data_IF_937479046968
#
_entry.id   IF_937479046968
#
_cell.length_a   1.000
_cell.length_b   1.000
_cell.length_c   1.000
_cell.angle_alpha   90.00
_cell.angle_beta   90.00
_cell.angle_gamma   90.00
#
_symmetry.space_group_name_H-M   'P 1'
#
loop_
_entity.id
_entity.type
_entity.pdbx_description
1 polymer ?
#
# COMPACT_ATOMS: atom_id res chain seq x y z
N UNK A 1 8.11 9.28 14.62
CA UNK A 1 8.32 7.42 14.31
C UNK A 1 7.32 6.68 15.18
N UNK A 2 7.34 6.69 16.03
CA UNK A 2 6.21 5.61 17.03
C UNK A 2 4.85 6.19 17.05
N UNK A 3 5.05 7.61 17.44
CA UNK A 3 3.45 8.35 17.51
C UNK A 3 2.33 7.98 16.57
N UNK A 4 2.76 7.83 15.59
CA UNK A 4 1.25 7.69 14.28
C UNK A 4 0.89 6.71 14.86
N UNK A 5 1.44 5.13 15.80
CA UNK A 5 1.37 3.91 15.67
C UNK A 5 0.60 4.40 17.07
N UNK A 6 1.41 4.37 18.22
CA UNK A 6 0.83 4.92 19.43
C UNK A 6 -1.14 5.34 19.29
N UNK A 7 -1.24 6.59 18.34
CA UNK A 7 -2.19 7.07 18.62
C UNK A 7 -3.10 6.18 17.57
N UNK A 8 -2.52 5.48 16.57
CA UNK A 8 -3.88 4.51 15.13
C UNK A 8 -4.26 3.61 16.22
N UNK A 9 -3.12 3.06 16.27
CA UNK A 9 -3.67 1.47 16.72
C UNK A 9 -4.07 1.25 18.00
N UNK A 10 -2.88 1.80 18.83
CA UNK A 10 -3.30 1.69 20.22
C UNK A 10 -4.44 2.47 21.18
N UNK A 11 -4.56 3.41 20.61
CA UNK A 11 -5.59 4.48 21.39
C UNK A 11 -4.92 5.56 22.30
N UNK A 12 -3.87 6.02 21.95
CA UNK A 12 -2.83 6.68 22.83
C UNK A 12 -2.90 8.17 22.05
N UNK A 13 -3.33 9.41 23.40
CA UNK A 13 -4.00 10.69 22.74
C UNK A 13 -2.61 11.22 22.87
N UNK A 14 -1.73 11.04 23.43
CA UNK A 14 -0.50 11.82 23.69
C UNK A 14 1.28 11.03 24.04
N UNK A 15 2.21 11.38 22.94
CA UNK A 15 3.25 10.81 22.98
C UNK A 15 4.43 11.77 23.33
N UNK A 16 4.84 11.72 24.36
CA UNK A 16 6.36 12.38 24.54
C UNK A 16 7.49 11.05 24.31
N UNK A 17 8.46 11.62 23.61
CA UNK A 17 9.46 10.51 23.69
C UNK A 17 10.42 11.37 22.83
N UNK A 18 11.84 11.03 22.62
CA UNK A 18 12.97 11.41 21.98
C UNK A 18 12.52 11.66 20.04
N UNK A 19 13.35 12.78 19.65
CA UNK A 19 13.09 12.96 17.92
C UNK A 19 14.01 12.46 17.60
N UNK A 20 13.69 12.85 16.04
CA UNK A 20 14.89 12.04 15.33
C UNK A 20 15.05 13.74 14.74
N UNK A 21 16.24 13.69 14.73
CA UNK A 21 17.23 15.25 14.03
C UNK A 21 16.54 15.27 12.70
N UNK A 22 16.14 16.52 11.76
CA UNK A 22 15.78 16.40 10.48
C UNK A 22 16.46 17.39 10.36
N UNK A 23 16.65 17.54 8.54
CA UNK A 23 17.53 18.73 8.22
C UNK A 23 16.45 18.52 6.58
N UNK A 24 15.61 19.65 6.04
CA UNK A 24 15.19 19.92 4.73
C UNK A 24 14.13 18.48 4.98
N UNK A 25 13.36 18.33 6.15
CA UNK A 25 12.38 17.01 5.56
C UNK A 25 12.97 15.57 5.77
N UNK A 26 14.38 15.17 5.62
CA UNK A 26 15.00 14.24 5.75
C UNK A 26 15.73 13.94 7.03
N UNK A 27 15.47 13.11 7.75
CA UNK A 27 15.78 12.05 9.10
C UNK A 27 17.57 12.23 8.76
N UNK A 28 18.43 12.89 9.76
CA UNK A 28 19.47 12.69 9.61
C UNK A 28 20.24 11.75 10.63
N UNK A 29 19.25 10.93 11.32
CA UNK A 29 19.78 9.59 12.15
C UNK A 29 20.23 10.27 13.26
N UNK A 30 20.58 10.93 13.42
CA UNK A 30 20.91 11.93 15.15
C UNK A 30 19.44 11.89 15.91
N UNK A 31 19.46 11.66 17.04
CA UNK A 31 18.59 12.05 17.67
C UNK A 31 18.27 13.78 18.40
N UNK A 32 17.65 14.32 18.03
CA UNK A 32 17.04 15.89 18.07
C UNK A 32 17.52 16.29 19.80
N UNK A 33 17.73 17.28 19.50
CA UNK A 33 18.06 18.07 21.06
C UNK A 33 16.85 18.58 21.89
N UNK A 34 17.38 17.77 22.99
CA UNK A 34 15.98 17.91 24.12
C UNK A 34 15.46 16.63 24.76
N UNK A 35 16.36 15.36 24.12
CA UNK A 35 15.91 14.06 24.25
C UNK A 35 15.31 13.57 25.31
N UNK A 36 13.79 13.20 25.52
CA UNK A 36 13.33 12.53 26.86
C UNK A 36 13.72 10.84 26.36
N UNK A 37 14.57 10.94 26.72
CA UNK A 37 15.74 9.70 26.64
C UNK A 37 15.83 8.85 28.00
N UNK A 38 16.17 9.24 29.66
CA UNK A 38 15.98 8.41 30.06
C UNK A 38 15.95 9.08 31.47
N UNK A 39 15.46 9.38 32.46
CA UNK A 39 14.98 9.25 33.86
C UNK A 39 14.10 10.93 34.31
N UNK A 40 15.14 11.91 34.42
CA UNK A 40 14.23 13.19 34.97
C UNK A 40 14.07 13.89 33.53
N UNK A 41 14.86 13.42 32.43
CA UNK A 41 14.55 14.07 31.25
C UNK A 41 12.60 13.56 31.21
N UNK A 42 12.53 12.28 31.47
CA UNK A 42 10.78 11.99 31.20
C UNK A 42 9.72 12.86 32.20
N UNK A 43 10.85 12.63 33.71
CA UNK A 43 9.58 13.84 34.81
C UNK A 43 9.52 15.00 33.69
N UNK A 44 11.01 15.46 33.18
CA UNK A 44 10.58 17.43 32.85
C UNK A 44 9.60 17.44 31.76
N UNK A 45 9.03 16.52 30.82
CA UNK A 45 8.80 15.98 29.45
C UNK A 45 7.19 16.18 30.12
N UNK A 46 7.04 15.10 30.99
CA UNK A 46 5.63 14.94 31.90
C UNK A 46 4.77 16.38 32.57
N UNK A 47 6.26 17.09 33.02
CA UNK A 47 5.49 17.96 33.96
C UNK A 47 5.00 19.25 33.10
N UNK A 48 5.69 19.55 31.54
CA UNK A 48 5.70 20.23 30.47
C UNK A 48 4.20 20.06 29.87
N UNK A 49 4.06 18.83 29.65
CA UNK A 49 3.06 18.39 29.12
C UNK A 49 1.81 18.53 30.10
N UNK A 50 1.60 18.43 31.04
CA UNK A 50 0.48 18.48 32.22
C UNK A 50 0.36 19.71 33.16
N UNK A 51 1.12 20.95 32.90
CA UNK A 51 1.23 21.67 33.92
C UNK A 51 0.40 22.38 34.37
N UNK A 52 -0.87 22.43 33.91
CA UNK A 52 -2.30 22.95 33.96
C UNK A 52 -3.49 21.77 34.89
N UNK A 53 -3.16 20.14 34.34
CA UNK A 53 -3.86 19.36 34.53
C UNK A 53 -3.56 18.97 35.56
N UNK A 54 -4.86 18.00 36.31
CA UNK A 54 -4.79 16.92 37.13
C UNK A 54 -3.89 15.71 37.19
N UNK A 55 -2.55 15.48 38.69
CA UNK A 55 -1.83 14.67 38.28
C UNK A 55 -2.05 13.42 38.52
N UNK A 56 -1.56 12.80 37.08
CA UNK A 56 -1.37 11.26 36.32
C UNK A 56 -2.10 10.12 37.36
N UNK A 57 -2.92 9.43 37.44
CA UNK A 57 -3.42 8.20 38.11
C UNK A 57 -2.41 6.94 38.54
N UNK A 58 -2.15 6.56 36.98
CA UNK A 58 -1.08 5.13 37.08
C UNK A 58 0.02 5.74 36.15
N UNK A 59 1.10 5.52 36.72
CA UNK A 59 2.97 5.23 36.41
C UNK A 59 2.94 4.08 36.14
N UNK A 60 3.48 3.62 34.52
CA UNK A 60 3.89 2.36 34.58
C UNK A 60 5.44 2.40 33.74
N UNK A 61 6.13 1.77 34.26
CA UNK A 61 7.97 1.49 34.50
C UNK A 61 8.52 0.70 34.37
N UNK A 62 9.83 0.44 33.41
CA UNK A 62 10.25 -0.61 32.78
C UNK A 62 11.34 -1.13 33.93
N UNK A 63 11.89 0.17 34.64
CA UNK A 63 13.42 -0.06 35.13
C UNK A 63 13.28 0.96 36.18
N UNK A 64 14.46 1.36 37.44
CA UNK A 64 14.38 2.30 38.57
C UNK A 64 14.70 3.63 37.61
N UNK A 65 15.03 3.59 36.50
CA UNK A 65 15.40 5.20 35.51
C UNK A 65 13.84 5.70 35.16
N UNK A 66 12.57 4.94 35.58
CA UNK A 66 11.91 5.59 35.35
C UNK A 66 10.86 6.30 36.59
N UNK A 67 11.37 6.23 37.91
CA UNK A 67 11.07 6.88 38.98
C UNK A 67 10.72 8.20 39.03
N UNK A 68 11.57 8.56 38.45
CA UNK A 68 11.79 10.64 38.62
C UNK A 68 10.34 10.69 37.87
N UNK A 69 9.53 10.36 36.41
CA UNK A 69 7.92 10.40 36.38
C UNK A 69 7.37 9.70 37.45
N UNK A 70 7.32 8.85 37.48
CA UNK A 70 6.64 7.46 38.26
C UNK A 70 6.18 8.33 39.49
N UNK A 71 6.98 9.08 40.10
CA UNK A 71 7.04 10.00 41.40
C UNK A 71 5.63 11.02 41.46
N UNK A 72 6.05 10.91 39.89
CA UNK A 72 4.72 12.12 39.54
C UNK A 72 2.82 11.57 39.80
N UNK A 73 2.72 10.03 39.69
CA UNK A 73 1.81 9.41 39.47
C UNK A 73 0.97 8.82 41.03
N UNK A 74 0.23 8.48 40.95
CA UNK A 74 -0.60 8.04 41.96
C UNK A 74 -0.63 6.86 42.86
N UNK A 75 -0.44 5.81 41.62
CA UNK A 75 -0.16 4.96 41.65
C UNK A 75 0.75 4.47 40.80
N UNK A 76 2.01 3.27 41.41
CA UNK A 76 3.46 3.28 40.63
C UNK A 76 3.33 1.75 40.27
N UNK A 77 3.55 1.46 39.42
CA UNK A 77 3.86 -0.23 38.80
C UNK A 77 5.31 -0.79 38.10
N UNK A 78 5.61 -1.33 38.36
CA UNK A 78 7.01 -1.93 37.70
C UNK A 78 6.41 -3.14 37.05
N UNK A 79 6.46 -3.06 35.83
CA UNK A 79 6.51 -4.38 34.88
C UNK A 79 8.12 -4.50 34.35
N UNK A 80 8.57 -5.63 35.07
CA UNK A 80 10.09 -5.80 34.56
C UNK A 80 9.94 -6.37 32.77
N UNK A 81 11.22 -5.73 32.13
CA UNK A 81 11.17 -6.37 30.80
C UNK A 81 11.79 -7.80 30.97
N UNK A 82 10.36 -8.57 30.03
CA UNK A 82 10.75 -10.09 30.20
C UNK A 82 11.06 -10.06 28.52
N UNK A 83 11.87 -10.24 28.21
CA UNK A 83 12.73 -10.94 26.61
C UNK A 83 11.83 -11.78 26.25
N UNK A 84 11.62 -12.90 27.09
CA UNK A 84 10.30 -13.88 25.97
C UNK A 84 8.84 -13.07 25.55
N UNK A 85 8.41 -11.99 26.33
CA UNK A 85 6.88 -11.50 25.78
C UNK A 85 7.75 -11.37 24.33
N UNK A 86 6.50 -11.96 23.35
CA UNK A 86 6.10 -11.79 22.34
C UNK A 86 5.34 -10.52 21.62
N UNK A 87 6.30 -10.33 20.44
CA UNK A 87 5.11 -8.78 20.52
C UNK A 87 3.70 -9.42 19.72
N UNK A 88 2.68 -8.42 20.20
CA UNK A 88 1.48 -8.72 19.94
C UNK A 88 0.87 -8.71 18.04
N UNK A 89 0.44 -10.04 18.15
CA UNK A 89 0.00 -10.25 16.65
C UNK A 89 -0.91 -8.46 16.49
N UNK A 90 -0.93 -9.15 14.84
CA UNK A 90 -1.88 -7.76 13.99
C UNK A 90 -3.15 -7.92 14.20
N UNK A 91 -3.72 -9.12 14.03
CA UNK A 91 -4.81 -9.52 14.79
C UNK A 91 -5.42 -8.98 16.08
N UNK A 92 -4.68 -9.19 17.32
CA UNK A 92 -4.73 -8.71 18.65
C UNK A 92 -4.52 -7.79 18.81
N UNK A 93 -4.15 -6.79 18.18
CA UNK A 93 -4.39 -4.95 18.64
C UNK A 93 -5.77 -4.68 18.60
N UNK A 94 -5.97 -3.41 19.35
CA UNK A 94 -7.48 -2.52 19.70
C UNK A 94 -7.37 -2.46 18.26
N UNK A 95 -7.04 -1.94 17.67
CA UNK A 95 -7.66 -1.33 16.19
C UNK A 95 -6.62 -2.08 15.09
N UNK A 96 -7.70 -2.71 13.92
CA UNK A 96 -6.52 -3.25 12.94
C UNK A 96 -6.06 -2.65 11.99
N UNK A 97 -4.75 -3.19 12.14
CA UNK A 97 -3.59 -2.81 11.09
C UNK A 97 -3.92 -2.72 9.40
N UNK A 98 -5.16 -2.08 9.17
CA UNK A 98 -5.62 -2.01 7.26
C UNK A 98 -4.41 -1.20 6.49
N UNK A 99 -3.82 0.06 7.48
CA UNK A 99 -2.84 0.96 6.55
C UNK A 99 -1.55 0.95 6.72
N UNK A 100 -0.43 0.95 6.37
CA UNK A 100 0.53 0.55 6.76
C UNK A 100 1.37 1.52 5.60
N UNK A 101 2.28 2.45 5.96
CA UNK A 101 3.62 3.07 4.86
C UNK A 101 5.25 2.82 5.47
N UNK A 102 6.28 2.67 4.41
CA UNK A 102 7.02 2.30 4.25
C UNK A 102 7.71 1.44 3.33
N UNK A 103 8.59 1.52 2.82
CA UNK A 103 9.71 0.23 2.37
C UNK A 103 10.01 -0.52 2.75
N UNK A 104 10.77 -0.66 3.94
CA UNK A 104 10.79 -1.95 4.68
C UNK A 104 10.00 -2.97 4.91
N UNK A 105 10.25 -4.47 4.32
CA UNK A 105 8.85 -5.48 4.28
C UNK A 105 9.30 -6.30 5.83
N UNK A 106 10.40 -5.98 6.55
CA UNK A 106 11.13 -6.79 7.62
C UNK A 106 11.64 -5.55 8.60
N UNK A 107 11.10 -5.68 9.99
CA UNK A 107 11.42 -4.64 11.08
C UNK A 107 13.21 -4.81 11.18
N UNK A 108 13.86 -3.37 10.99
CA UNK A 108 15.30 -3.31 10.61
C UNK A 108 16.05 -3.34 11.84
N UNK A 109 15.85 -4.92 12.42
CA UNK A 109 17.05 -5.10 13.18
C UNK A 109 18.51 -5.11 13.14
N UNK A 110 19.33 -5.28 14.03
CA UNK A 110 20.36 -4.84 13.59
C UNK A 110 21.23 -5.42 12.53
N UNK A 111 20.93 -7.28 12.76
CA UNK A 111 21.61 -7.93 11.22
C UNK A 111 20.74 -7.84 10.53
N UNK A 112 19.23 -7.70 10.40
CA UNK A 112 18.32 -7.08 9.06
C UNK A 112 18.85 -5.97 8.07
N UNK A 113 19.12 -4.67 8.63
CA UNK A 113 19.87 -3.06 8.67
C UNK A 113 21.09 -3.59 8.11
N UNK A 114 21.95 -4.68 8.49
CA UNK A 114 23.25 -4.79 8.15
C UNK A 114 22.81 -5.71 6.56
N UNK A 115 22.10 -6.52 6.27
CA UNK A 115 21.81 -7.37 4.88
C UNK A 115 21.33 -6.36 4.12
N UNK A 116 20.50 -5.60 4.26
CA UNK A 116 19.69 -4.22 3.73
C UNK A 116 20.68 -3.62 2.86
N UNK A 117 22.05 -2.91 3.80
CA UNK A 117 22.89 -2.07 3.74
C UNK A 117 24.13 -2.63 2.51
N UNK A 118 24.21 -3.81 3.05
CA UNK A 118 24.58 -4.94 2.36
C UNK A 118 24.04 -4.88 0.39
N UNK A 119 22.96 -5.56 0.73
CA UNK A 119 22.52 -6.19 -0.26
C UNK A 119 21.86 -5.15 -1.64
N UNK A 120 21.73 -3.22 -0.79
CA UNK A 120 21.37 -2.28 -1.38
C UNK A 120 22.02 -1.88 -3.09
N UNK A 121 23.32 -2.07 -3.08
CA UNK A 121 24.10 -1.50 -4.30
C UNK A 121 23.58 -3.01 -5.00
N UNK A 122 23.98 -3.77 -4.83
CA UNK A 122 23.48 -5.52 -5.53
C UNK A 122 21.93 -5.19 -6.24
N UNK A 123 21.02 -4.73 -5.27
CA UNK A 123 19.26 -4.55 -5.33
C UNK A 123 18.95 -3.56 -6.10
N UNK A 124 20.00 -2.70 -6.85
CA UNK A 124 20.06 -1.46 -7.18
C UNK A 124 20.61 -1.59 -8.69
N UNK A 125 21.89 -2.50 -8.92
CA UNK A 125 22.16 -3.46 -10.39
C UNK A 125 21.00 -3.88 -10.63
N UNK A 126 20.59 -5.19 -10.33
CA UNK A 126 19.33 -6.08 -10.11
C UNK A 126 18.30 -5.18 -11.00
N UNK A 127 17.71 -4.40 -10.03
CA UNK A 127 16.41 -3.61 -10.67
C UNK A 127 16.62 -2.81 -11.78
N UNK A 128 17.73 -1.96 -11.88
CA UNK A 128 18.14 -1.33 -13.31
C UNK A 128 18.07 -2.34 -14.87
N UNK A 129 18.81 -3.35 -14.27
CA UNK A 129 18.71 -4.53 -15.37
C UNK A 129 17.36 -4.81 -15.37
N UNK A 130 16.54 -5.67 -14.48
CA UNK A 130 15.29 -6.08 -14.67
C UNK A 130 14.43 -4.64 -15.44
N UNK A 131 14.42 -3.51 -15.27
CA UNK A 131 13.89 -2.32 -15.48
C UNK A 131 13.80 -2.06 -17.13
N UNK A 132 15.38 -2.22 -17.29
CA UNK A 132 15.94 -1.81 -18.27
C UNK A 132 15.47 -3.21 -19.53
N UNK A 133 15.58 -4.34 -19.26
CA UNK A 133 15.56 -5.64 -19.89
C UNK A 133 14.09 -5.64 -20.10
N UNK A 134 12.74 -5.72 -19.13
CA UNK A 134 11.55 -6.14 -18.81
C UNK A 134 11.01 -4.63 -19.88
N UNK A 135 11.38 -3.11 -20.22
CA UNK A 135 10.73 -2.30 -20.55
C UNK A 135 11.22 -2.24 -22.38
N UNK A 136 11.98 -3.02 -22.62
CA UNK A 136 12.50 -3.10 -24.02
C UNK A 136 12.15 -4.33 -24.67
N UNK A 137 11.82 -5.06 -23.75
CA UNK A 137 10.74 -6.52 -24.40
C UNK A 137 9.82 -6.49 -24.67
N UNK A 138 9.20 -7.38 -26.21
CA UNK A 138 8.04 -7.71 -26.32
C UNK A 138 6.63 -8.08 -24.67
N UNK A 139 5.55 -7.93 -24.60
CA UNK A 139 4.93 -7.87 -23.49
C UNK A 139 5.27 -9.52 -23.62
N UNK A 140 4.98 -10.32 -24.42
CA UNK A 140 5.27 -11.82 -24.66
C UNK A 140 6.33 -12.46 -24.27
N UNK A 141 7.92 -11.85 -24.23
CA UNK A 141 8.44 -11.89 -23.34
C UNK A 141 8.81 -12.03 -22.00
N UNK A 142 8.39 -10.50 -21.55
CA UNK A 142 7.88 -10.15 -20.28
C UNK A 142 8.19 -10.89 -18.76
N UNK A 143 7.19 -12.21 -19.04
CA UNK A 143 6.66 -13.33 -17.81
C UNK A 143 8.30 -14.24 -18.31
N UNK A 144 8.73 -14.83 -19.12
CA UNK A 144 10.29 -15.25 -19.10
C UNK A 144 11.09 -14.51 -18.56
N UNK A 145 11.25 -13.28 -19.15
CA UNK A 145 12.42 -12.44 -18.66
C UNK A 145 12.27 -12.45 -16.66
N UNK A 146 11.26 -12.32 -16.48
CA UNK A 146 10.85 -11.75 -14.70
C UNK A 146 11.33 -13.30 -14.28
N UNK A 147 10.76 -14.24 -14.85
CA UNK A 147 10.79 -15.51 -14.66
C UNK A 147 12.90 -15.60 -14.04
N UNK A 148 13.65 -15.84 -15.44
CA UNK A 148 15.02 -15.72 -15.47
C UNK A 148 15.42 -14.73 -14.58
N UNK A 149 15.23 -13.77 -14.25
CA UNK A 149 15.96 -12.76 -13.35
C UNK A 149 15.65 -13.05 -11.73
N UNK A 150 15.06 -14.12 -11.45
CA UNK A 150 14.47 -14.67 -9.92
C UNK A 150 12.98 -14.06 -9.45
N UNK A 151 12.11 -13.14 -10.51
CA UNK A 151 10.61 -12.67 -10.24
C UNK A 151 9.95 -13.44 -10.70
N UNK A 152 9.22 -14.44 -9.61
CA UNK A 152 9.00 -15.79 -9.46
C UNK A 152 7.05 -15.59 -9.73
N UNK A 153 6.43 -15.57 -10.99
CA UNK A 153 5.12 -15.60 -11.33
C UNK A 153 4.63 -16.56 -11.20
N UNK A 154 3.55 -16.67 -10.75
CA UNK A 154 2.50 -18.14 -10.27
C UNK A 154 1.08 -17.36 -10.62
N UNK A 155 0.44 -18.44 -12.18
CA UNK A 155 -0.99 -18.10 -12.39
C UNK A 155 -1.74 -19.66 -11.87
N UNK A 156 -2.56 -18.69 -11.60
CA UNK A 156 -3.97 -19.78 -11.14
C UNK A 156 -4.93 -19.38 -11.96
N UNK A 157 -5.74 -20.45 -12.02
CA UNK A 157 -6.89 -20.36 -12.96
C UNK A 157 -6.46 -20.19 -14.77
N UNK A 158 -7.79 -20.08 -15.91
CA UNK A 158 -7.58 -20.11 -16.79
C UNK A 158 -7.66 -18.90 -17.41
N UNK A 159 -6.41 -18.04 -18.16
CA UNK A 159 -6.66 -16.60 -18.35
C UNK A 159 -7.52 -17.34 -19.69
N UNK A 160 -8.25 -16.03 -20.28
CA UNK A 160 -9.19 -16.31 -20.89
C UNK A 160 -8.93 -15.82 -22.50
N UNK A 161 -9.62 -16.35 -23.61
CA UNK A 161 -8.21 -16.21 -24.74
C UNK A 161 -8.51 -14.64 -25.09
N UNK A 162 -7.80 -14.79 -26.27
CA UNK A 162 -7.62 -13.12 -27.11
C UNK A 162 -8.96 -12.96 -27.46
N UNK A 163 -9.49 -11.93 -27.13
CA UNK A 163 -10.76 -11.12 -28.03
C UNK A 163 -10.52 -10.77 -29.57
N UNK A 164 -8.93 -10.05 -29.39
CA UNK A 164 -8.86 -9.64 -30.83
C UNK A 164 -9.16 -9.88 -32.13
N UNK A 165 -9.10 -11.40 -32.29
CA UNK A 165 -10.28 -11.96 -33.19
C UNK A 165 -11.39 -12.42 -33.71
N UNK A 166 -12.19 -11.71 -32.97
CA UNK A 166 -13.57 -11.94 -32.56
C UNK A 166 -15.00 -11.17 -32.79
N UNK A 167 -14.12 -9.58 -33.40
CA UNK A 167 -15.13 -8.27 -33.47
C UNK A 167 -15.70 -8.57 -32.03
N UNK A 168 -15.55 -8.42 -31.32
CA UNK A 168 -16.17 -8.73 -30.09
C UNK A 168 -15.69 -7.41 -29.25
N UNK A 169 -16.26 -6.81 -28.07
CA UNK A 169 -16.01 -5.50 -27.31
C UNK A 169 -14.98 -6.09 -26.57
N UNK A 170 -13.84 -5.50 -25.92
CA UNK A 170 -12.71 -5.18 -25.22
C UNK A 170 -13.49 -6.02 -23.80
N UNK A 171 -12.49 -6.83 -23.05
CA UNK A 171 -12.66 -7.88 -21.80
C UNK A 171 -12.22 -6.79 -20.57
N UNK A 172 -13.01 -6.16 -19.73
CA UNK A 172 -12.13 -6.09 -18.24
C UNK A 172 -11.21 -6.71 -17.54
N UNK A 173 -10.61 -6.58 -17.41
CA UNK A 173 -9.86 -7.55 -15.94
C UNK A 173 -9.78 -6.42 -14.73
N UNK A 174 -10.42 -7.14 -14.19
CA UNK A 174 -10.95 -6.15 -12.72
C UNK A 174 -9.80 -6.77 -11.79
N UNK A 175 -8.70 -5.74 -11.14
CA UNK A 175 -7.83 -6.60 -10.17
C UNK A 175 -8.20 -6.21 -8.82
N UNK A 176 -7.36 -7.17 -8.10
CA UNK A 176 -7.26 -6.35 -6.93
C UNK A 176 -6.02 -5.62 -6.75
N UNK A 177 -5.43 -4.76 -6.31
CA UNK A 177 -4.11 -3.39 -6.59
C UNK A 177 -2.91 -3.82 -5.25
N UNK A 178 -1.60 -4.26 -5.71
CA UNK A 178 -0.85 -4.70 -4.65
C UNK A 178 0.28 -3.48 -4.84
N UNK A 179 0.54 -3.55 -6.16
CA UNK A 179 1.71 -2.77 -6.53
C UNK A 179 1.35 -1.71 -8.00
N UNK A 180 2.08 -0.62 -8.01
CA UNK A 180 1.92 -0.17 -9.85
C UNK A 180 1.92 -0.95 -11.01
N UNK A 181 2.77 -2.46 -11.23
CA UNK A 181 2.97 -3.00 -11.97
C UNK A 181 1.41 -4.10 -11.95
N UNK A 182 0.61 -4.07 -11.43
CA UNK A 182 -0.19 -5.07 -11.47
C UNK A 182 -0.93 -5.43 -12.63
N UNK A 183 -0.85 -4.15 -13.27
CA UNK A 183 -1.55 -4.36 -14.90
C UNK A 183 -0.51 -5.13 -16.00
N UNK A 184 0.73 -4.81 -15.78
CA UNK A 184 1.83 -5.32 -16.54
C UNK A 184 1.91 -6.63 -16.65
N UNK A 185 2.03 -7.11 -15.03
CA UNK A 185 1.93 -8.55 -14.91
C UNK A 185 0.99 -9.23 -15.10
N UNK A 186 -0.46 -8.74 -15.26
CA UNK A 186 -2.21 -9.33 -16.08
C UNK A 186 -1.22 -9.26 -17.41
N UNK A 187 -0.76 -8.48 -18.00
CA UNK A 187 -0.89 -8.34 -19.59
C UNK A 187 0.49 -9.39 -20.27
N UNK A 188 1.70 -9.53 -18.97
CA UNK A 188 2.24 -10.46 -19.37
C UNK A 188 1.98 -11.87 -18.97
N UNK A 189 1.08 -12.14 -18.41
CA UNK A 189 0.24 -13.48 -18.31
C UNK A 189 -1.05 -13.61 -19.66
N UNK A 190 -1.38 -13.08 -19.39
CA UNK A 190 -2.19 -12.72 -21.06
C UNK A 190 -1.41 -13.08 -22.40
N UNK A 191 0.07 -12.93 -22.50
CA UNK A 191 0.47 -13.08 -23.51
C UNK A 191 0.54 -12.00 -24.08
N UNK A 192 -0.45 -10.78 -24.39
CA UNK A 192 -0.79 -10.15 -25.25
C UNK A 192 -0.63 -8.28 -24.54
N UNK A 193 -1.02 -7.50 -25.54
CA UNK A 193 -0.59 -5.95 -24.20
C UNK A 193 -2.63 -5.83 -24.44
N UNK A 194 -2.29 -5.11 -23.24
CA UNK A 194 -3.77 -4.16 -23.05
C UNK A 194 -3.16 -2.91 -22.44
N UNK A 195 -4.84 -2.55 -22.39
CA UNK A 195 -4.70 -1.12 -22.13
C UNK A 195 -4.94 -1.03 -20.63
N UNK A 196 -3.89 -0.42 -19.88
CA UNK A 196 -3.97 0.06 -18.21
C UNK A 196 -4.75 1.20 -17.86
N UNK A 197 -5.78 1.30 -16.74
CA UNK A 197 -5.94 3.04 -16.51
C UNK A 197 -5.84 2.77 -14.65
N UNK A 198 -5.32 4.31 -15.06
CA UNK A 198 -4.92 4.68 -13.74
C UNK A 198 -5.10 6.45 -12.98
N UNK A 199 -5.17 6.09 -11.77
CA UNK A 199 -5.59 7.81 -11.38
C UNK A 199 -4.02 8.39 -10.44
N UNK A 200 -3.11 8.28 -10.68
CA UNK A 200 -1.87 8.42 -10.44
C UNK A 200 -0.55 8.16 -10.51
N UNK A 201 0.11 7.31 -11.85
CA UNK A 201 0.83 6.80 -11.95
C UNK A 201 1.69 7.89 -12.52
N UNK A 202 2.96 8.09 -11.97
CA UNK A 202 4.34 9.10 -12.37
C UNK A 202 4.91 8.58 -14.22
N UNK A 203 4.92 10.27 -14.67
CA UNK A 203 5.49 10.28 -15.74
C UNK A 203 6.75 8.57 -16.01
N UNK A 204 7.49 8.87 -15.04
CA UNK A 204 8.39 7.63 -15.70
C UNK A 204 8.05 6.82 -15.68
N UNK A 205 6.71 6.51 -14.67
CA UNK A 205 6.34 4.95 -14.66
C UNK A 205 5.63 4.49 -16.00
N UNK A 206 4.84 6.10 -16.88
CA UNK A 206 4.25 5.46 -17.67
C UNK A 206 5.19 5.26 -19.02
N UNK A 207 6.34 6.10 -18.87
CA UNK A 207 7.62 6.13 -20.02
C UNK A 207 8.09 4.90 -19.99
N UNK A 208 8.36 4.00 -18.83
CA UNK A 208 8.92 2.57 -18.74
C UNK A 208 8.16 1.92 -19.09
N UNK A 209 6.98 2.08 -18.81
CA UNK A 209 5.45 0.93 -19.20
C UNK A 209 5.48 0.30 -20.56
N UNK A 210 5.91 -1.05 -21.19
CA UNK A 210 5.28 -1.34 -22.55
C UNK A 210 4.60 -1.86 -22.93
N UNK A 211 3.41 -1.45 -22.13
CA UNK A 211 1.70 -1.63 -21.86
C UNK A 211 1.16 -0.08 -22.20
N UNK A 212 0.14 0.04 -23.03
CA UNK A 212 -0.73 1.43 -22.95
C UNK A 212 -1.05 1.95 -21.58
N UNK A 213 -0.65 3.63 -21.18
CA UNK A 213 -1.33 3.53 -19.86
C UNK A 213 -2.17 4.70 -20.25
N UNK A 214 -3.16 4.82 -19.76
CA UNK A 214 -4.30 6.03 -19.98
C UNK A 214 -4.74 6.58 -18.41
N UNK A 215 -4.68 7.67 -18.33
CA UNK A 215 -4.26 8.78 -16.92
C UNK A 215 -6.14 8.85 -17.21
N UNK A 216 -6.26 8.73 -15.71
CA UNK A 216 -7.73 9.01 -15.44
C UNK A 216 -7.55 10.19 -14.82
N UNK A 217 -8.88 11.23 -14.94
CA UNK A 217 -8.57 12.45 -14.54
C UNK A 217 -9.58 13.08 -12.85
N UNK A 218 -10.03 11.77 -12.64
CA UNK A 218 -10.75 11.87 -11.60
C UNK A 218 -12.24 12.57 -11.63
N UNK A 219 -12.83 12.42 -12.55
CA UNK A 219 -14.12 13.18 -13.12
C UNK A 219 -14.45 11.82 -14.01
N UNK A 220 -16.22 11.49 -13.48
CA UNK A 220 -16.42 10.34 -13.61
C UNK A 220 -16.89 10.29 -15.49
N UNK A 221 -17.52 11.24 -15.59
CA UNK A 221 -17.97 11.03 -16.82
C UNK A 221 -16.84 11.35 -18.10
N UNK A 222 -15.87 11.95 -17.23
CA UNK A 222 -15.01 11.66 -18.57
C UNK A 222 -14.26 10.34 -18.29
N UNK A 223 -13.46 9.92 -17.41
CA UNK A 223 -13.03 8.86 -17.58
C UNK A 223 -14.07 7.56 -17.81
N UNK A 224 -15.29 7.76 -17.76
CA UNK A 224 -16.54 6.44 -18.04
C UNK A 224 -15.96 6.49 -19.51
N UNK A 225 -16.07 8.07 -20.08
CA UNK A 225 -15.95 8.00 -21.65
C UNK A 225 -14.61 7.60 -22.03
N UNK A 226 -13.20 7.85 -21.77
CA UNK A 226 -12.14 7.15 -21.88
C UNK A 226 -12.13 5.19 -21.97
N UNK A 227 -12.90 4.79 -20.87
CA UNK A 227 -12.48 3.89 -20.79
C UNK A 227 -13.61 2.89 -21.56
N UNK A 228 -14.76 3.51 -21.84
CA UNK A 228 -15.92 2.78 -22.92
C UNK A 228 -15.20 3.12 -24.28
N UNK A 229 -14.42 3.97 -24.55
CA UNK A 229 -13.59 4.24 -25.74
C UNK A 229 -12.79 2.91 -26.36
N UNK A 230 -12.04 3.13 -24.95
CA UNK A 230 -10.78 1.54 -25.20
C UNK A 230 -11.50 0.09 -25.35
N UNK A 231 -12.81 -0.04 -24.35
CA UNK A 231 -13.33 -1.10 -24.53
C UNK A 231 -14.54 -1.49 -26.06
N UNK A 232 -15.16 -0.42 -26.56
CA UNK A 232 -15.27 -0.45 -28.03
C UNK A 232 -14.36 -0.59 -28.64
N UNK A 233 -13.63 0.25 -28.79
CA UNK A 233 -12.38 -0.43 -29.77
C UNK A 233 -11.62 -1.82 -29.93
N UNK A 234 -12.21 -2.72 -28.78
CA UNK A 234 -12.13 -4.11 -28.37
C UNK A 234 -10.91 -4.40 -28.19
N UNK A 235 -10.34 -2.95 -26.97
CA UNK A 235 -9.04 -3.44 -26.48
C UNK A 235 -9.51 -3.82 -24.89
N UNK A 236 -8.67 -5.09 -24.72
CA UNK A 236 -8.64 -5.64 -23.44
C UNK A 236 -8.40 -4.51 -22.35
N UNK A 237 -8.55 -4.14 -20.98
CA UNK A 237 -8.55 -2.97 -20.34
C UNK A 237 -8.53 -4.05 -18.90
N UNK A 238 -7.06 -3.42 -18.39
CA UNK A 238 -7.13 -3.58 -16.93
C UNK A 238 -7.19 -2.42 -15.73
N UNK A 239 -7.74 -2.92 -15.20
CA UNK A 239 -7.80 -2.02 -14.07
C UNK A 239 -7.70 -2.46 -12.31
N UNK A 240 -7.65 -1.49 -11.62
CA UNK A 240 -7.84 -1.66 -10.40
C UNK A 240 -8.60 -0.78 -9.59
N UNK A 241 -10.36 -1.00 -9.63
CA UNK A 241 -10.86 -0.41 -8.90
C UNK A 241 -10.87 -0.03 -7.32
N UNK A 242 -10.11 -0.45 -6.39
CA UNK A 242 -9.76 0.07 -5.27
C UNK A 242 -9.08 1.64 -5.48
N UNK A 243 -8.26 1.96 -6.79
CA UNK A 243 -7.90 3.64 -7.27
C UNK A 243 -6.48 3.60 -6.01
N UNK A 244 -6.45 2.42 -5.33
CA UNK A 244 -4.95 3.16 -4.68
C UNK A 244 -4.22 1.23 -4.06
N UNK A 245 -3.35 1.22 -4.16
CA UNK A 245 -2.65 0.28 -3.65
C UNK A 245 -3.09 -0.20 -2.20
N UNK A 246 -3.26 -1.86 -1.60
CA UNK A 246 -3.93 -2.24 -0.15
C UNK A 246 -2.66 -3.28 0.03
N UNK A 247 -1.91 -3.39 0.66
CA UNK A 247 -0.55 -4.29 0.75
C UNK A 247 -1.21 -5.43 1.55
N UNK A 248 -2.04 -5.41 2.71
CA UNK A 248 -2.19 -6.42 3.72
C UNK A 248 -3.63 -7.17 3.25
N UNK A 249 -3.81 -7.89 4.00
CA UNK A 249 -5.10 -8.82 3.69
C UNK A 249 -6.43 -8.63 3.66
N UNK A 250 -6.41 -7.60 3.13
CA UNK A 250 -7.46 -6.38 2.74
C UNK A 250 -8.22 -6.45 1.55
N UNK A 251 -9.39 -6.44 1.02
CA UNK A 251 -9.21 -5.25 -0.09
C UNK A 251 -10.23 -4.00 0.08
N UNK A 252 -9.80 -3.08 -0.49
CA UNK A 252 -10.66 -1.55 -0.41
C UNK A 252 -12.42 -1.95 -1.08
N UNK A 253 -13.08 -1.02 -0.68
CA UNK A 253 -13.99 -0.74 -1.62
C UNK A 253 -13.88 -0.68 -3.15
N UNK A 254 -14.39 -1.44 -3.91
CA UNK A 254 -14.32 -1.59 -5.20
C UNK A 254 -15.14 0.00 -5.91
N UNK A 255 -14.46 0.81 -6.71
CA UNK A 255 -15.54 1.65 -7.48
C UNK A 255 -16.65 0.76 -8.51
N UNK A 256 -17.65 1.19 -8.26
CA UNK A 256 -18.93 0.37 -9.83
C UNK A 256 -18.23 0.71 -11.26
N UNK A 257 -17.87 1.61 -11.66
CA UNK A 257 -17.25 2.16 -12.62
C UNK A 257 -17.63 1.58 -13.43
N UNK A 258 -16.28 0.39 -13.70
CA UNK A 258 -16.54 -0.85 -14.38
C UNK A 258 -17.87 -1.57 -15.08
N UNK A 259 -18.18 -1.42 -13.61
CA UNK A 259 -19.60 -2.48 -13.93
C UNK A 259 -20.87 -1.83 -15.24
N UNK A 260 -20.80 -0.19 -14.42
CA UNK A 260 -21.87 0.61 -15.95
C UNK A 260 -21.04 0.31 -17.00
N UNK A 261 -19.72 0.03 -17.74
CA UNK A 261 -19.30 0.55 -18.81
C UNK A 261 -18.95 -1.08 -19.56
N UNK A 262 -19.19 -2.33 -19.26
CA UNK A 262 -19.52 -3.61 -19.39
C UNK A 262 -19.65 -4.70 -18.93
N UNK A 263 -20.51 -5.85 -19.65
CA UNK A 263 -21.21 -7.14 -18.90
C UNK A 263 -19.69 -7.72 -18.94
N UNK A 264 -18.51 -7.87 -20.13
CA UNK A 264 -17.63 -8.23 -20.32
C UNK A 264 -16.58 -7.95 -19.32
N UNK A 265 -16.64 -9.30 -17.94
CA UNK A 265 -15.98 -9.01 -16.63
C UNK A 265 -14.74 -10.19 -16.18
N UNK A 266 -14.04 -10.05 -16.09
CA UNK A 266 -13.49 -10.89 -15.76
C UNK A 266 -12.19 -10.64 -14.42
N UNK A 267 -12.64 -11.31 -13.24
CA UNK A 267 -11.88 -10.92 -11.76
C UNK A 267 -10.91 -11.49 -11.94
N UNK A 268 -9.47 -10.57 -11.57
CA UNK A 268 -8.38 -11.04 -11.06
C UNK A 268 -7.67 -10.94 -9.87
N UNK A 269 -7.61 -11.94 -9.13
CA UNK A 269 -6.81 -11.94 -7.53
C UNK A 269 -5.57 -12.03 -7.71
N UNK A 270 -4.86 -11.13 -7.22
CA UNK A 270 -3.22 -10.39 -7.51
C UNK A 270 -3.05 -10.85 -5.53
N UNK A 271 -2.06 -11.10 -5.65
CA UNK A 271 -1.31 -11.29 -4.41
C UNK A 271 0.45 -11.27 -4.65
N UNK A 272 0.76 -10.44 -3.77
CA UNK A 272 2.69 -10.36 -3.86
C UNK A 272 3.20 -10.09 -2.68
N UNK A 273 4.35 -10.92 -2.73
CA UNK A 273 5.14 -11.34 -1.77
C UNK A 273 6.84 -11.11 -2.14
N UNK A 274 6.68 -9.91 -1.49
CA UNK A 274 8.26 -9.51 -1.01
C UNK A 274 9.00 -9.57 -0.06
N UNK A 275 10.65 -9.52 0.06
CA UNK A 275 11.58 -10.49 1.13
C UNK A 275 12.02 -9.11 1.99
N UNK A 276 12.49 -8.21 1.12
CA UNK A 276 13.00 -6.88 1.73
C UNK A 276 12.36 -5.42 1.56
N UNK A 277 11.98 -4.97 0.44
CA UNK A 277 11.25 -4.11 -0.34
C UNK A 277 9.87 -4.20 -0.31
N UNK A 278 9.15 -2.78 0.19
CA UNK A 278 7.32 -2.92 -0.51
C UNK A 278 7.76 -1.64 -2.07
N UNK A 279 6.90 -2.47 -2.72
CA UNK A 279 6.53 -1.67 -4.12
C UNK A 279 5.60 -0.78 -4.21
N UNK A 280 5.25 -0.38 -2.60
CA UNK A 280 4.35 0.93 -2.83
C UNK A 280 4.43 1.74 -1.86
N UNK A 281 4.52 2.83 -1.84
CA UNK A 281 5.01 4.07 -0.67
C UNK A 281 3.32 4.77 -1.04
N UNK A 282 2.65 5.42 -0.04
CA UNK A 282 1.97 6.53 0.47
C UNK A 282 2.36 8.22 0.49
N UNK A 283 3.68 7.99 0.80
CA UNK A 283 4.00 9.24 1.46
C UNK A 283 5.61 9.72 0.34
N UNK A 284 5.92 8.44 -0.37
CA UNK A 284 7.24 8.48 -1.14
C UNK A 284 6.78 8.73 -2.24
N UNK A 285 7.84 8.89 -3.14
CA UNK A 285 8.10 9.32 -4.34
C UNK A 285 7.26 7.97 -5.69
N UNK A 286 6.26 8.36 -5.97
CA UNK A 286 5.85 7.06 -6.94
C UNK A 286 6.55 6.63 -7.61
N UNK A 287 6.97 7.16 -8.33
CA UNK A 287 8.44 6.80 -9.71
C UNK A 287 8.87 5.14 -8.93
N UNK A 288 9.65 5.34 -7.61
CA UNK A 288 10.29 4.76 -6.98
C UNK A 288 9.60 3.15 -6.70
N UNK A 289 8.60 3.32 -6.43
CA UNK A 289 7.41 2.09 -6.34
C UNK A 289 7.85 0.67 -7.00
N UNK A 290 8.23 1.28 -8.29
CA UNK A 290 9.11 -0.33 -9.26
C UNK A 290 10.15 -0.60 -9.21
N UNK A 291 11.22 0.14 -8.04
CA UNK A 291 12.61 0.17 -8.45
C UNK A 291 12.51 -0.51 -6.97
N UNK A 292 12.45 -0.11 -5.85
CA UNK A 292 11.94 -0.93 -4.58
C UNK A 292 11.62 -2.09 -4.67
N UNK A 293 10.46 -2.64 -5.79
CA UNK A 293 9.94 -3.46 -6.25
C UNK A 293 11.20 -4.82 -6.34
N UNK A 294 11.68 -3.86 -7.60
CA UNK A 294 12.76 -5.05 -8.59
C UNK A 294 13.93 -4.85 -7.91
N UNK A 295 14.12 -4.06 -6.76
CA UNK A 295 15.11 -4.50 -5.57
C UNK A 295 15.01 -5.65 -5.01
N UNK A 296 13.93 -6.26 -4.44
CA UNK A 296 13.99 -7.63 -4.18
C UNK A 296 14.57 -8.82 -4.61
N UNK A 297 15.46 -9.92 -4.37
CA UNK A 297 15.98 -10.82 -4.66
C UNK A 297 15.09 -11.40 -5.06
N UNK A 298 13.98 -11.97 -4.71
CA UNK A 298 13.58 -13.37 -5.32
C UNK A 298 11.89 -12.48 -4.94
N UNK A 299 11.60 -11.86 -5.43
CA UNK A 299 9.69 -11.58 -5.41
C UNK A 299 8.65 -12.61 -6.06
N UNK A 300 8.05 -12.38 -5.28
CA UNK A 300 6.65 -13.81 -6.12
C UNK A 300 5.49 -12.71 -6.15
N UNK A 301 5.05 -12.85 -7.55
CA UNK A 301 3.67 -12.64 -7.92
C UNK A 301 2.59 -13.55 -8.48
N UNK A 302 1.94 -13.19 -7.90
CA UNK A 302 0.52 -14.73 -7.75
C UNK A 302 -0.61 -14.30 -8.22
N UNK A 303 -1.30 -14.85 -9.52
CA UNK A 303 -2.25 -13.77 -10.82
C UNK A 303 -3.16 -15.26 -10.28
N UNK A 304 -4.25 -14.69 -9.90
CA UNK A 304 -5.62 -15.69 -10.24
C UNK A 304 -6.60 -15.39 -11.04
N UNK A 305 -6.68 -16.07 -12.29
CA UNK A 305 -7.47 -15.27 -12.92
C UNK A 305 -9.01 -16.27 -12.50
N UNK A 306 -10.26 -15.51 -12.08
CA UNK A 306 -11.50 -16.24 -11.96
C UNK A 306 -12.59 -16.11 -12.86
N UNK A 307 -13.26 -17.08 -13.18
CA UNK A 307 -14.47 -17.23 -14.13
C UNK A 307 -15.09 -15.68 -14.69
N UNK A 308 -15.01 -15.66 -15.82
CA UNK A 308 -16.04 -14.45 -16.23
C UNK A 308 -17.17 -14.27 -15.84
N UNK A 309 -17.73 -13.14 -15.27
CA UNK A 309 -18.79 -13.04 -14.65
C UNK A 309 -19.82 -13.37 -16.03
N UNK A 310 -21.01 -13.78 -15.70
CA UNK A 310 -21.85 -15.10 -16.58
C UNK A 310 -23.01 -13.77 -16.45
N UNK A 311 -24.01 -13.18 -17.53
CA UNK A 311 -25.20 -12.11 -17.77
C UNK A 311 -25.90 -12.07 -16.59
N UNK A 312 -26.54 -13.21 -15.42
CA UNK A 312 -27.02 -13.05 -14.64
C UNK A 312 -26.29 -12.25 -13.41
N UNK A 313 -24.87 -12.00 -13.35
CA UNK A 313 -24.27 -11.48 -12.45
C UNK A 313 -23.55 -10.26 -12.72
N UNK A 314 -24.42 -9.48 -14.05
CA UNK A 314 -23.97 -8.00 -14.36
C UNK A 314 -25.60 -7.49 -14.36
N UNK A 315 -24.85 -6.55 -14.72
CA UNK A 315 -26.13 -5.29 -14.78
C UNK A 315 -27.34 -5.51 -15.74
N UNK A 316 -26.87 -6.24 -16.79
CA UNK A 316 -27.57 -6.58 -18.14
C UNK A 316 -28.28 -7.65 -17.41
N UNK A 317 -28.73 -8.33 -16.51
CA UNK A 317 -29.57 -8.47 -15.38
C UNK A 317 -30.27 -8.07 -15.23
N UNK A 318 -30.62 -6.89 -14.47
CA UNK A 318 -30.99 -5.45 -14.00
C UNK A 318 -30.27 -5.21 -12.67
N UNK A 319 -29.28 -5.74 -12.01
CA UNK A 319 -28.36 -5.38 -10.76
C UNK A 319 -27.78 -4.49 -11.10
N UNK A 320 -27.75 -3.73 -10.10
CA UNK A 320 -27.12 -2.55 -9.92
C UNK A 320 -25.83 -2.40 -10.20
N UNK A 321 -24.74 -1.82 -10.35
CA UNK A 321 -23.61 -1.41 -10.85
C UNK A 321 -22.78 -1.80 -9.07
N UNK A 322 -23.45 -1.54 -8.17
CA UNK A 322 -22.62 -1.46 -6.77
C UNK A 322 -22.68 -2.79 -6.33
N UNK A 323 -24.07 -3.65 -6.61
CA UNK A 323 -23.80 -5.06 -6.62
C UNK A 323 -22.82 -5.71 -6.92
N UNK A 324 -22.76 -5.43 -8.37
CA UNK A 324 -21.91 -6.06 -9.36
C UNK A 324 -20.40 -5.58 -8.79
N UNK A 325 -20.01 -4.37 -8.29
CA UNK A 325 -18.78 -4.34 -7.64
C UNK A 325 -18.72 -5.00 -6.54
N UNK A 326 -19.64 -5.24 -5.76
CA UNK A 326 -19.43 -5.80 -4.45
C UNK A 326 -19.03 -6.70 -4.39
N UNK A 327 -19.91 -7.86 -5.61
CA UNK A 327 -19.52 -9.21 -5.75
C UNK A 327 -18.78 -9.48 -6.39
N UNK A 328 -17.79 -8.76 -6.94
CA UNK A 328 -16.62 -8.64 -7.64
C UNK A 328 -15.68 -8.32 -6.51
N UNK A 329 -15.66 -8.00 -5.86
CA UNK A 329 -15.07 -7.52 -4.17
C UNK A 329 -14.92 -8.85 -3.57
N UNK A 330 -15.91 -9.54 -3.54
CA UNK A 330 -16.05 -11.27 -2.73
C UNK A 330 -15.70 -12.28 -3.14
N UNK A 331 -15.94 -11.83 -4.56
CA UNK A 331 -15.01 -12.64 -5.55
C UNK A 331 -13.81 -13.17 -5.16
N UNK A 332 -12.80 -11.80 -5.01
CA UNK A 332 -11.15 -11.71 -5.63
C UNK A 332 -11.13 -11.81 -3.95
N UNK A 333 -12.02 -11.25 -2.66
CA UNK A 333 -11.81 -11.62 -0.93
C UNK A 333 -11.33 -13.17 -1.12
N UNK A 334 -12.99 -13.85 -1.26
CA UNK A 334 -12.88 -15.05 -1.60
C UNK A 334 -11.33 -16.11 -1.94
N UNK A 335 -11.26 -15.90 -2.70
CA UNK A 335 -9.83 -16.33 -3.81
C UNK A 335 -8.32 -16.10 -3.12
N UNK A 336 -8.15 -14.85 -2.19
CA UNK A 336 -7.26 -14.20 -2.09
C UNK A 336 -7.44 -14.60 -0.22
N UNK A 337 -8.53 -15.28 0.27
CA UNK A 337 -8.67 -15.34 1.98
C UNK A 337 -8.33 -13.51 2.62
N UNK A 338 -8.82 -13.27 1.71
CA UNK A 338 -9.14 -11.25 2.36
C UNK A 338 -9.90 -10.87 3.07
N UNK A 339 -10.00 -9.99 3.56
CA UNK A 339 -11.23 -8.80 4.21
C UNK A 339 -11.74 -8.21 3.24
N UNK A 340 -12.75 -8.35 3.08
CA UNK A 340 -13.48 -6.93 1.92
C UNK A 340 -13.95 -5.92 3.04
N UNK A 341 -13.80 -4.62 2.58
CA UNK A 341 -13.56 -3.19 3.74
C UNK A 341 -14.58 -2.62 2.73
N UNK A 342 -15.28 -1.48 3.91
CA UNK A 342 -16.03 -0.24 2.99
C UNK A 342 -14.97 0.57 3.01
N UNK A 343 -14.23 1.03 3.33
CA UNK A 343 -13.04 1.98 3.45
C UNK A 343 -12.14 2.23 1.93
N UNK A 344 -12.16 3.15 1.06
CA UNK A 344 -11.46 4.10 0.11
C UNK A 344 -10.10 4.30 0.11
N UNK A 345 -9.94 4.69 -1.30
CA UNK A 345 -8.95 5.32 -1.06
C UNK A 345 -8.42 6.78 -0.39
N UNK A 346 -9.86 7.68 -0.19
CA UNK A 346 -9.69 8.52 0.61
C UNK A 346 -9.44 8.38 1.81
N UNK A 347 -9.92 7.23 2.37
CA UNK A 347 -9.58 6.97 3.99
C UNK A 347 -8.09 6.49 4.22
N UNK A 348 -7.78 5.76 2.98
CA UNK A 348 -6.41 5.77 3.48
C UNK A 348 -5.36 6.69 3.45
N UNK A 349 -5.34 7.68 2.22
CA UNK A 349 -4.58 8.73 1.99
C UNK A 349 -4.84 9.53 3.53
N UNK A 350 -6.11 9.97 3.83
CA UNK A 350 -6.38 10.51 5.16
C UNK A 350 -5.29 10.02 6.33
N UNK A 351 -5.96 8.92 6.47
CA UNK A 351 -4.71 7.85 7.55
C UNK A 351 -2.83 8.03 7.51
N UNK A 352 -2.85 8.07 6.44
CA UNK A 352 -1.63 7.80 6.14
C UNK A 352 -0.49 8.79 5.79
N UNK A 353 -1.19 10.13 5.11
CA UNK A 353 -0.73 11.34 4.83
C UNK A 353 -1.14 12.71 4.93
N UNK A 354 -2.08 12.43 6.02
CA UNK A 354 -2.93 13.85 6.33
C UNK A 354 -3.60 14.59 5.21
N UNK A 355 -4.28 13.97 3.85
CA UNK A 355 -4.53 14.41 2.38
C UNK A 355 -5.20 13.49 1.93
N UNK A 356 -6.46 14.13 1.44
CA UNK A 356 -7.24 13.14 0.65
C UNK A 356 -6.94 12.83 -1.14
N UNK A 357 -4.98 12.34 -0.93
CA UNK A 357 -4.57 11.64 -1.92
C UNK A 357 -4.83 13.30 -3.12
N UNK A 358 -4.83 14.19 -3.38
CA UNK A 358 -4.73 14.63 -4.54
C UNK A 358 -3.43 15.71 -4.09
N UNK A 359 -2.68 15.59 -5.77
CA UNK A 359 -1.21 15.66 -5.51
C UNK A 359 -0.51 17.36 -5.17
N UNK A 360 -1.84 18.35 -5.14
CA UNK A 360 -1.39 19.14 -4.78
C UNK A 360 -2.07 20.34 -3.35
N UNK A 361 -2.10 19.48 -2.77
CA UNK A 361 -2.14 19.82 -0.93
C UNK A 361 -0.56 19.72 -0.14
N UNK A 362 -0.52 20.88 -0.12
CA UNK A 362 0.99 21.09 1.23
C UNK A 362 0.27 20.49 2.17
N UNK A 363 0.63 19.79 3.23
CA UNK A 363 0.46 19.11 4.58
C UNK A 363 -0.36 20.58 5.10
N UNK A 364 -1.12 21.10 5.45
CA UNK A 364 -1.08 21.95 6.88
C UNK A 364 -0.41 21.70 7.64
N UNK A 365 0.67 22.53 7.68
CA UNK A 365 1.35 22.84 9.09
C UNK A 365 0.25 22.97 9.71
N UNK A 366 0.03 22.01 10.49
CA UNK A 366 -0.73 23.06 11.95
C UNK A 366 0.20 23.69 12.68
N UNK A 367 -0.36 25.00 12.55
CA UNK A 367 0.53 26.02 13.34
C UNK A 367 0.03 25.51 14.76
N UNK A 368 1.27 25.36 15.18
CA UNK A 368 1.48 25.75 16.82
C UNK A 368 1.35 26.78 16.95
N UNK A 369 -0.18 27.40 17.32
CA UNK A 369 -0.84 28.67 17.57
C UNK A 369 -0.48 28.71 19.47
N UNK A 370 0.45 29.03 19.64
CA UNK A 370 0.75 29.73 20.51
C UNK A 370 -0.30 29.94 21.93
N UNK A 371 0.68 29.08 22.68
CA UNK A 371 0.38 29.19 24.39
C UNK A 371 1.59 29.93 24.67
N UNK A 372 1.77 31.59 24.28
CA UNK A 372 2.34 32.32 25.47
C UNK A 372 1.65 32.97 26.65
#
# INVERSE_FOLDING_TARGET
MVEPFLKNYLGVDLVLGTEISSWRGVATGFVGGAGVLVGEEKAMALRKAFESSSVPEIGIGDSEADFPFMNLCKERYIVPSDQRVRPVKQDELPKPMIFHDGRLVQKPSPMMALLIIVWFPIGVLLCVSRVLIGSNSPISLFYYIMQLTGCKILVKGTPPPNAKNSGRTGVAFVCSHKTVMDPLFVSAVLGHNTTCVSYSTSRITEFLSPIRNCRLTRERSKDAKIIKDILEEGWDLVMCPEGTTCREPYLLRFSSLFAELTDEIVPVAINVRTSMFHGSTARGRKWLDIFFFFMNPLPVYEITFLDKLSPDQTCSAGKSSFDVANNVQEMIGAALKFECTKFTRKDKYRMLAGTDGLVWQKPGVVAADKLS
#
